data_IF_619046842976
#
_entry.id   IF_619046842976
#
_cell.length_a   1.000
_cell.length_b   1.000
_cell.length_c   1.000
_cell.angle_alpha   90.00
_cell.angle_beta   90.00
_cell.angle_gamma   90.00
#
_symmetry.space_group_name_H-M   'P 1'
#
loop_
_entity.id
_entity.type
_entity.pdbx_description
1 polymer ?
#
# COMPACT_ATOMS: atom_id res chain seq x y z
N UNK A 1 -15.69 12.28 20.33
CA UNK A 1 -14.80 12.02 19.20
C UNK A 1 -13.43 11.98 19.30
N UNK A 2 -12.40 11.40 19.14
CA UNK A 2 -11.28 11.26 19.67
C UNK A 2 -9.89 11.99 18.80
N UNK A 3 -9.15 12.17 19.78
CA UNK A 3 -8.07 12.67 18.86
C UNK A 3 -7.06 11.95 18.18
N UNK A 4 -7.85 10.95 17.81
CA UNK A 4 -7.27 9.41 17.00
C UNK A 4 -8.43 9.14 16.22
N UNK A 5 -9.46 9.30 15.87
CA UNK A 5 -10.08 8.93 14.59
C UNK A 5 -9.59 8.72 13.42
N UNK A 6 -9.13 7.80 13.08
CA UNK A 6 -8.40 7.63 11.16
C UNK A 6 -9.31 7.37 10.41
N UNK A 7 -9.07 8.02 8.73
CA UNK A 7 -9.96 8.37 8.02
C UNK A 7 -9.20 6.42 7.05
N UNK A 8 -9.63 6.10 6.69
CA UNK A 8 -9.75 4.74 5.88
C UNK A 8 -9.75 4.65 4.45
N UNK A 9 -9.12 5.26 3.58
CA UNK A 9 -9.45 5.13 2.13
C UNK A 9 -8.98 3.55 1.83
N UNK A 10 -9.63 3.49 1.18
CA UNK A 10 -9.78 1.71 0.45
C UNK A 10 -10.02 1.92 -1.44
N UNK A 11 -8.94 0.94 -1.75
CA UNK A 11 -9.75 0.58 -3.17
C UNK A 11 -9.70 -1.02 -3.04
N UNK A 12 -10.37 -1.46 -3.91
CA UNK A 12 -10.36 -2.80 -4.29
C UNK A 12 -10.97 -2.98 -6.10
N UNK A 13 -10.08 -4.54 -6.35
CA UNK A 13 -10.06 -5.40 -7.88
C UNK A 13 -10.18 -6.11 -7.56
N UNK A 14 -10.68 -7.20 -8.82
CA UNK A 14 -10.84 -8.50 -8.99
C UNK A 14 -9.77 -8.61 -9.84
N UNK A 15 -9.37 -9.74 -9.97
CA UNK A 15 -7.93 -10.13 -10.48
C UNK A 15 -8.26 -11.82 -10.89
N UNK A 16 -7.99 -11.87 -12.44
CA UNK A 16 -8.56 -13.26 -12.68
C UNK A 16 -7.16 -14.14 -12.27
N UNK A 17 -6.26 -14.70 -11.24
CA UNK A 17 -5.27 -15.03 -10.83
C UNK A 17 -5.63 -15.82 -9.49
N UNK A 18 -4.65 -16.22 -8.88
CA UNK A 18 -5.14 -16.92 -7.39
C UNK A 18 -4.55 -16.49 -6.31
N UNK A 19 -4.48 -15.88 -5.08
CA UNK A 19 -4.14 -15.73 -3.82
C UNK A 19 -2.35 -15.80 -4.19
N UNK A 20 -2.13 -16.98 -4.35
CA UNK A 20 -0.55 -17.46 -4.44
C UNK A 20 0.21 -16.07 -5.14
N UNK A 21 -0.66 -16.22 -6.26
CA UNK A 21 0.07 -15.49 -7.30
C UNK A 21 0.32 -13.80 -7.02
N UNK A 22 -0.53 -13.63 -6.28
CA UNK A 22 -1.00 -11.66 -5.86
C UNK A 22 0.62 -12.03 -5.14
N UNK A 23 0.64 -12.87 -3.44
CA UNK A 23 1.01 -13.05 -2.92
C UNK A 23 2.62 -12.85 -3.11
N UNK A 24 2.87 -13.73 -4.47
CA UNK A 24 4.56 -14.50 -4.97
C UNK A 24 4.81 -12.90 -5.15
N UNK A 25 3.63 -12.35 -6.04
CA UNK A 25 4.53 -10.89 -6.58
C UNK A 25 4.90 -9.98 -5.67
N UNK A 26 4.37 -9.23 -4.52
CA UNK A 26 4.39 -9.06 -3.53
C UNK A 26 6.11 -9.50 -2.38
N UNK A 27 6.01 -10.82 -2.24
CA UNK A 27 6.85 -11.31 -1.64
C UNK A 27 8.42 -10.88 -3.17
N UNK A 28 8.21 -11.18 -4.29
CA UNK A 28 9.44 -10.09 -4.66
C UNK A 28 9.53 -8.60 -4.99
N UNK A 29 8.53 -8.16 -4.53
CA UNK A 29 8.85 -6.34 -4.30
C UNK A 29 9.68 -5.64 -4.73
N UNK A 30 11.46 -6.43 -4.57
CA UNK A 30 12.52 -5.75 -4.72
C UNK A 30 12.60 -5.68 -6.57
N UNK A 31 11.89 -6.66 -7.37
CA UNK A 31 11.96 -6.77 -8.34
C UNK A 31 10.98 -6.11 -9.22
N UNK A 32 9.69 -6.14 -8.53
CA UNK A 32 8.53 -5.57 -9.10
C UNK A 32 7.91 -4.58 -8.69
N UNK A 33 8.93 -3.71 -8.06
CA UNK A 33 8.09 -2.60 -7.22
C UNK A 33 8.01 -1.52 -8.34
N UNK A 34 9.05 -1.40 -9.13
CA UNK A 34 9.26 -0.24 -10.43
C UNK A 34 8.33 -0.61 -12.23
N UNK A 35 8.03 -1.98 -11.92
CA UNK A 35 7.00 -2.74 -13.07
C UNK A 35 5.51 -2.58 -12.93
N UNK A 36 5.81 -2.07 -11.19
CA UNK A 36 3.85 -2.30 -10.91
C UNK A 36 3.46 -1.13 -11.02
N UNK A 37 4.58 -0.24 -10.79
CA UNK A 37 3.80 1.87 -11.28
C UNK A 37 5.20 3.00 -11.46
N UNK A 38 4.56 3.46 -12.52
CA UNK A 38 5.70 4.37 -13.11
C UNK A 38 6.41 5.65 -11.89
N UNK A 39 5.65 5.75 -11.43
CA UNK A 39 5.59 6.44 -9.96
C UNK A 39 6.96 6.07 -8.91
N UNK A 40 7.24 4.30 -8.97
CA UNK A 40 7.63 3.61 -8.28
C UNK A 40 9.34 3.44 -8.63
N UNK A 41 10.18 3.98 -7.84
CA UNK A 41 11.28 4.09 -7.91
C UNK A 41 12.33 2.79 -7.23
N UNK A 42 12.14 2.68 -6.26
CA UNK A 42 12.63 1.55 -5.12
C UNK A 42 12.02 1.28 -4.42
N UNK A 43 12.30 -0.41 -4.16
CA UNK A 43 11.92 -0.99 -2.55
C UNK A 43 12.93 -2.16 -2.27
N UNK A 44 12.70 -1.92 -1.25
CA UNK A 44 13.97 -2.47 -0.38
C UNK A 44 14.05 -3.64 0.83
N UNK A 45 13.95 -4.28 1.42
CA UNK A 45 13.98 -5.41 2.91
C UNK A 45 15.52 -4.62 3.31
N UNK A 46 14.67 -4.02 4.33
CA UNK A 46 16.57 -3.75 4.83
C UNK A 46 16.51 -4.52 6.28
N UNK A 47 15.80 -5.41 6.97
CA UNK A 47 15.41 -6.15 7.67
C UNK A 47 14.82 -7.10 7.82
N UNK A 48 15.83 -8.52 8.25
CA UNK A 48 14.34 -9.94 8.04
C UNK A 48 13.98 -10.04 6.65
N UNK A 49 12.98 -11.09 6.82
CA UNK A 49 12.52 -11.80 5.05
C UNK A 49 11.58 -11.23 4.80
N UNK A 50 11.03 -11.04 3.50
CA UNK A 50 10.37 -10.73 2.87
C UNK A 50 9.21 -10.95 3.41
N UNK A 51 8.02 -10.26 3.75
CA UNK A 51 6.54 -10.58 4.07
C UNK A 51 6.80 -11.61 5.06
N UNK A 52 7.41 -11.04 6.05
CA UNK A 52 7.18 -11.96 7.78
C UNK A 52 7.13 -10.68 8.69
N UNK A 53 6.51 -11.33 9.90
CA UNK A 53 6.16 -10.18 10.89
C UNK A 53 7.41 -9.35 11.56
N UNK A 54 7.38 -8.02 11.66
CA UNK A 54 8.82 -8.04 12.12
C UNK A 54 9.91 -7.43 10.97
N UNK A 55 9.59 -7.37 9.60
CA UNK A 55 10.98 -7.39 8.53
C UNK A 55 10.48 -5.94 8.37
N UNK A 56 11.30 -5.40 8.39
CA UNK A 56 11.65 -3.80 7.61
C UNK A 56 12.03 -3.58 5.98
N UNK A 57 11.55 -2.77 5.83
CA UNK A 57 11.52 -2.13 4.29
C UNK A 57 12.08 -0.59 4.26
N UNK A 58 11.99 -0.30 3.24
CA UNK A 58 12.42 1.17 2.51
C UNK A 58 11.71 1.15 0.95
N UNK A 59 10.98 2.27 1.06
CA UNK A 59 10.82 2.30 -0.74
C UNK A 59 10.92 3.79 -1.05
N UNK A 60 11.44 4.42 -2.19
CA UNK A 60 11.27 5.42 -2.79
C UNK A 60 9.82 5.51 -4.23
N UNK A 61 8.94 6.67 -4.17
CA UNK A 61 7.99 6.95 -4.89
C UNK A 61 8.22 8.64 -5.25
N UNK A 62 7.75 8.43 -6.36
CA UNK A 62 7.34 10.09 -6.91
C UNK A 62 5.94 10.22 -6.82
N UNK A 63 5.73 11.60 -5.68
CA UNK A 63 4.38 11.31 -5.65
C UNK A 63 4.32 13.14 -5.40
N UNK A 64 3.40 13.29 -6.08
CA UNK A 64 2.93 15.07 -6.72
C UNK A 64 3.97 15.64 -7.05
N UNK A 65 5.05 15.16 -7.95
CA UNK A 65 6.07 15.42 -8.44
C UNK A 65 7.36 15.40 -7.48
N UNK A 66 7.37 15.02 -6.37
CA UNK A 66 8.63 15.24 -5.34
C UNK A 66 8.60 13.63 -4.77
N UNK A 67 10.17 13.52 -4.65
CA UNK A 67 10.53 11.90 -4.30
C UNK A 67 10.36 11.61 -2.55
N UNK A 68 9.39 10.97 -2.46
CA UNK A 68 8.99 10.31 -1.06
C UNK A 68 9.64 9.40 -0.60
N UNK A 69 10.23 8.87 0.31
CA UNK A 69 11.35 8.22 1.32
C UNK A 69 10.45 7.20 2.35
N UNK A 70 9.53 5.99 2.33
CA UNK A 70 9.18 6.23 3.21
C UNK A 70 9.88 4.41 3.88
N UNK A 71 9.61 4.41 4.83
CA UNK A 71 9.90 3.16 5.58
C UNK A 71 9.23 2.69 6.74
N UNK A 72 9.17 1.39 6.76
CA UNK A 72 8.26 1.06 7.79
C UNK A 72 8.21 -0.57 8.81
N UNK A 73 7.60 -0.61 9.10
CA UNK A 73 8.11 -2.56 9.62
C UNK A 73 6.72 -3.47 8.95
N UNK A 74 6.63 -4.68 8.92
CA UNK A 74 5.28 -5.36 8.90
C UNK A 74 5.13 -5.65 10.31
N UNK A 75 3.51 -5.31 10.52
CA UNK A 75 2.77 -5.79 11.65
C UNK A 75 2.37 -7.45 11.86
N UNK A 76 1.56 -7.68 10.80
CA UNK A 76 0.95 -8.66 10.76
C UNK A 76 0.65 -9.09 9.35
N UNK A 77 0.81 -10.58 9.57
CA UNK A 77 0.69 -11.31 8.42
C UNK A 77 0.11 -12.98 7.94
N UNK A 78 -0.65 -13.06 7.57
CA UNK A 78 -1.63 -14.27 7.05
C UNK A 78 -1.51 -14.26 5.79
N UNK A 79 -0.54 -15.19 5.14
CA UNK A 79 0.00 -16.03 4.01
C UNK A 79 -1.06 -15.92 2.52
N UNK A 80 -0.91 -15.35 2.15
CA UNK A 80 -1.77 -15.10 0.64
C UNK A 80 -3.30 -14.80 1.06
N UNK A 81 -3.17 -13.63 2.07
CA UNK A 81 -4.74 -13.38 2.41
C UNK A 81 -4.42 -12.00 3.01
N UNK A 82 -3.24 -11.73 3.83
CA UNK A 82 -3.19 -10.06 4.64
C UNK A 82 -1.78 -9.78 5.31
N UNK A 83 -1.80 -8.91 4.82
CA UNK A 83 -0.19 -7.81 5.09
C UNK A 83 -0.63 -6.51 5.60
N UNK A 84 0.00 -6.25 6.60
CA UNK A 84 0.04 -5.04 7.47
C UNK A 84 1.60 -4.70 7.50
N UNK A 85 1.33 -3.19 6.78
CA UNK A 85 2.45 -2.24 6.88
C UNK A 85 2.57 -1.25 8.14
N UNK A 86 3.46 -0.53 8.68
CA UNK A 86 3.64 0.59 9.34
C UNK A 86 4.46 1.20 9.10
N UNK A 87 4.07 2.36 8.55
CA UNK A 87 5.12 3.33 8.74
C UNK A 87 5.74 4.10 9.86
N UNK A 88 7.02 4.31 10.10
CA UNK A 88 7.63 4.93 11.23
C UNK A 88 7.42 6.44 10.71
N UNK A 89 8.18 7.08 11.82
CA UNK A 89 8.37 9.06 12.11
C UNK A 89 8.92 9.47 11.20
N UNK A 90 8.59 10.26 10.48
CA UNK A 90 7.54 11.32 10.42
C UNK A 90 6.58 11.02 10.48
N UNK A 91 6.46 9.91 8.70
CA UNK A 91 5.50 9.34 7.95
C UNK A 91 4.06 9.29 8.72
N UNK A 92 4.21 8.33 10.17
CA UNK A 92 3.35 7.73 11.09
C UNK A 92 2.36 8.54 11.60
N UNK A 93 2.76 10.32 11.80
CA UNK A 93 2.14 11.45 12.17
C UNK A 93 0.73 11.37 11.47
N UNK A 94 1.02 11.20 10.16
CA UNK A 94 -0.55 11.38 8.84
C UNK A 94 -0.82 9.83 8.56
N UNK A 95 0.07 8.90 8.39
CA UNK A 95 -0.12 7.89 8.02
C UNK A 95 0.41 6.96 8.59
N UNK A 96 0.02 6.01 9.99
CA UNK A 96 0.51 5.54 10.25
C UNK A 96 0.70 4.03 10.05
N UNK A 97 -0.02 3.47 9.25
CA UNK A 97 -0.23 1.92 8.52
C UNK A 97 -0.70 2.03 7.28
N UNK A 98 -0.63 0.91 6.41
CA UNK A 98 -1.64 0.28 5.65
C UNK A 98 -1.68 -1.06 5.21
N UNK A 99 -2.46 -1.55 4.99
CA UNK A 99 -3.10 -2.89 4.43
C UNK A 99 -3.53 -3.26 3.34
N UNK A 100 -2.86 -4.39 2.75
CA UNK A 100 -3.09 -5.45 1.17
C UNK A 100 -3.99 -6.56 1.95
N UNK A 101 -5.32 -6.81 1.31
CA UNK A 101 -5.92 -7.97 1.46
C UNK A 101 -6.16 -8.81 0.38
N UNK A 102 -5.90 -9.94 0.11
CA UNK A 102 -5.69 -11.05 -0.87
C UNK A 102 -7.40 -11.97 -0.28
N UNK A 103 -8.44 -11.51 -1.48
CA UNK A 103 -9.73 -12.42 -1.27
C UNK A 103 -9.70 -13.56 -2.23
N UNK A 104 -9.82 -15.08 -1.54
CA UNK A 104 -10.04 -16.05 -3.26
C UNK A 104 -11.83 -15.56 -3.47
N UNK A 105 -11.88 -15.48 -4.39
CA UNK A 105 -13.01 -15.84 -5.53
C UNK A 105 -13.17 -16.46 -6.31
N UNK A 106 -13.51 -18.02 -5.63
CA UNK A 106 -13.63 -18.81 -6.96
C UNK A 106 -12.21 -19.16 -7.67
N UNK A 107 -12.08 -19.08 -9.05
CA UNK A 107 -11.07 -19.39 -9.53
C UNK A 107 -10.41 -17.75 -9.61
N UNK A 108 -10.56 -16.68 -9.23
CA UNK A 108 -10.40 -15.44 -9.22
C UNK A 108 -9.68 -15.03 -7.64
N UNK A 109 -9.53 -13.67 -7.80
CA UNK A 109 -8.59 -13.23 -6.30
C UNK A 109 -9.55 -11.83 -6.68
N UNK A 110 -9.65 -11.50 -5.28
CA UNK A 110 -9.74 -9.80 -5.34
C UNK A 110 -8.80 -9.16 -4.11
N UNK A 111 -7.86 -8.21 -4.81
CA UNK A 111 -6.91 -7.36 -4.25
C UNK A 111 -7.68 -6.17 -3.35
N UNK A 112 -7.51 -5.77 -2.66
CA UNK A 112 -8.49 -4.89 -1.41
C UNK A 112 -6.52 -3.77 -1.39
N UNK A 113 -6.49 -2.87 -1.57
CA UNK A 113 -5.44 -1.63 -0.74
C UNK A 113 -6.32 -0.89 0.09
N UNK A 114 -5.39 -0.77 1.88
CA UNK A 114 -5.97 0.30 2.38
C UNK A 114 -5.24 1.33 2.90
N UNK A 115 -5.27 2.38 2.75
CA UNK A 115 -4.47 3.65 3.47
C UNK A 115 -5.17 3.99 4.52
N UNK A 116 -4.52 4.16 6.34
CA UNK A 116 -5.02 4.66 7.05
C UNK A 116 -4.28 6.12 7.45
N UNK A 117 -5.14 6.79 7.30
CA UNK A 117 -4.92 8.47 7.70
C UNK A 117 -5.20 9.24 8.97
N UNK A 118 -4.24 9.76 9.36
CA UNK A 118 -4.92 10.35 10.55
C UNK A 118 -5.29 12.05 10.21
N UNK A 119 -6.70 12.12 9.60
CA UNK A 119 -7.45 13.10 8.98
C UNK A 119 -8.42 14.25 9.71
N UNK A 120 -8.20 13.73 11.26
CA UNK A 120 -9.02 14.80 11.87
C UNK A 120 -8.39 15.51 12.45
N UNK A 121 -8.76 17.04 13.83
CA UNK A 121 -8.84 17.63 14.07
C UNK A 121 -7.75 18.70 13.61
N UNK A 122 -6.70 19.12 14.02
CA UNK A 122 -6.03 20.49 13.54
C UNK A 122 -5.26 20.52 12.03
N UNK A 123 -5.23 18.76 12.00
CA UNK A 123 -4.39 19.29 10.57
C UNK A 123 -5.82 19.22 9.24
N UNK A 124 -6.80 19.18 9.37
CA UNK A 124 -7.93 19.26 8.88
C UNK A 124 -8.68 20.80 8.57
N UNK A 125 -8.17 21.27 9.89
CA UNK A 125 -9.00 22.64 10.01
C UNK A 125 -7.33 23.75 8.72
N UNK A 126 -6.52 23.39 9.53
CA UNK A 126 -5.49 24.09 9.33
C UNK A 126 -4.48 23.89 7.71
N UNK A 127 -4.64 22.06 6.98
CA UNK A 127 -4.69 22.33 5.81
C UNK A 127 -5.74 21.41 5.14
N UNK A 128 -6.92 21.59 5.33
CA UNK A 128 -8.16 21.26 4.25
C UNK A 128 -7.42 20.80 2.91
N UNK A 129 -7.22 22.01 2.27
CA UNK A 129 -6.75 21.93 0.43
C UNK A 129 -6.12 21.12 0.69
N UNK A 130 -4.58 21.09 1.39
CA UNK A 130 -4.18 20.27 0.98
C UNK A 130 -4.35 18.52 0.92
N UNK A 131 -4.81 18.08 2.40
CA UNK A 131 -5.50 17.10 2.76
C UNK A 131 -6.12 16.62 2.05
N UNK A 132 -7.21 17.16 1.41
CA UNK A 132 -8.09 16.95 0.43
C UNK A 132 -7.35 16.57 -1.30
N UNK A 133 -6.82 17.20 -1.80
CA UNK A 133 -5.42 16.76 -2.61
C UNK A 133 -5.07 15.67 -2.03
N UNK A 134 -3.99 15.51 -1.23
CA UNK A 134 -3.48 14.21 -1.27
C UNK A 134 -4.12 13.07 -1.01
N UNK A 135 -5.69 13.05 -0.07
CA UNK A 135 -6.51 11.99 -0.32
C UNK A 135 -6.77 11.53 -1.59
N UNK A 136 -7.19 12.38 -2.65
CA UNK A 136 -7.38 12.35 -3.85
C UNK A 136 -6.63 12.00 -5.00
N UNK A 137 -4.92 12.19 -4.58
CA UNK A 137 -4.14 12.00 -5.27
C UNK A 137 -3.56 9.90 -4.69
N UNK A 138 -4.33 9.79 -3.65
CA UNK A 138 -3.64 8.32 -2.67
C UNK A 138 -4.64 7.31 -3.52
N UNK A 139 -6.08 7.94 -3.31
CA UNK A 139 -7.05 7.12 -4.06
C UNK A 139 -6.89 6.93 -5.97
N UNK A 140 -6.49 7.96 -6.40
CA UNK A 140 -6.52 7.66 -7.63
C UNK A 140 -4.72 6.66 -7.86
N UNK A 141 -3.78 7.11 -7.36
CA UNK A 141 -2.68 5.69 -7.23
C UNK A 141 -2.99 4.51 -7.00
N UNK A 142 -3.58 4.53 -5.50
CA UNK A 142 -4.25 3.12 -5.42
C UNK A 142 -4.99 2.04 -6.68
N UNK A 143 -5.68 3.07 -7.42
CA UNK A 143 -6.60 2.23 -8.18
C UNK A 143 -5.80 2.03 -9.45
N UNK A 144 -4.93 2.98 -9.65
CA UNK A 144 -3.48 2.44 -10.88
C UNK A 144 -2.77 1.54 -10.43
N UNK A 145 -2.45 1.30 -9.14
CA UNK A 145 -1.67 0.20 -8.74
C UNK A 145 -2.62 -0.92 -8.87
N UNK A 146 -3.38 -1.09 -8.44
CA UNK A 146 -4.52 -2.51 -8.57
C UNK A 146 -4.98 -2.35 -9.92
N UNK A 147 -4.80 -1.48 -11.03
CA UNK A 147 -5.44 -1.70 -12.46
C UNK A 147 -3.85 -2.33 -12.54
N UNK A 148 -2.57 -2.10 -12.59
CA UNK A 148 -1.47 -2.29 -12.93
C UNK A 148 -1.02 -4.20 -12.63
N UNK A 149 -1.74 -4.03 -11.25
CA UNK A 149 -1.08 -5.61 -10.74
C UNK A 149 -2.16 -6.11 -11.36
N UNK A 150 -3.29 -6.04 -11.67
CA UNK A 150 -4.14 -6.97 -12.60
C UNK A 150 -3.73 -7.22 -14.09
N UNK A 151 -3.49 -6.19 -14.97
CA UNK A 151 -2.44 -6.23 -16.11
C UNK A 151 -1.79 -7.47 -15.87
N UNK A 152 -0.61 -7.09 -15.01
CA UNK A 152 0.79 -7.44 -14.91
C UNK A 152 0.84 -8.83 -14.71
N UNK A 153 -0.69 -9.68 -13.91
CA UNK A 153 -1.10 -11.33 -13.49
C UNK A 153 -1.76 -11.58 -14.31
N UNK A 154 -2.34 -10.89 -15.37
CA UNK A 154 -3.51 -12.00 -16.20
C UNK A 154 -2.90 -11.95 -17.37
N UNK A 155 -1.41 -11.27 -17.62
CA UNK A 155 -0.57 -11.26 -19.18
C UNK A 155 0.07 -12.34 -19.40
N UNK A 156 0.38 -12.96 -17.45
CA UNK A 156 1.61 -13.98 -17.85
C UNK A 156 0.87 -15.22 -17.21
N UNK A 157 -0.09 -15.81 -17.96
CA UNK A 157 -0.98 -16.79 -18.36
C UNK A 157 -0.98 -16.74 -20.09
#
# INVERSE_FOLDING_TARGET
>A
MGLFDQLAIRDSIEIRTTPEKIWEFFYNLEQNYTSWHPEHVVFKWTEGPPMESGSAWYAEEVSLGKLKKLKGTIDEVIPNRKIVFKNVFPVSLVSPRFEWHIEPTGSNSVFTAINYLRAEGLYRTIARETMETAIKASRKHMKEEGENLRKILEHQE
#
